data_IF_533948626360
#
_entry.id   IF_533948626360
#
_cell.length_a   1.000
_cell.length_b   1.000
_cell.length_c   1.000
_cell.angle_alpha   90.00
_cell.angle_beta   90.00
_cell.angle_gamma   90.00
#
_symmetry.space_group_name_H-M   'P 1'
#
loop_
_entity.id
_entity.type
_entity.pdbx_description
1 polymer ?
#
# COMPACT_ATOMS: atom_id res chain seq x y z
N UNK A 1 4.89 -36.67 64.46
CA UNK A 1 3.59 -36.92 64.00
C UNK A 1 3.86 -35.94 62.60
N UNK A 2 4.09 -36.11 61.40
CA UNK A 2 4.09 -37.51 60.53
C UNK A 2 4.43 -37.24 59.46
N UNK A 3 5.84 -37.78 59.10
CA UNK A 3 5.67 -38.90 58.09
C UNK A 3 5.39 -38.71 56.07
N UNK A 4 5.85 -38.37 55.21
CA UNK A 4 7.06 -39.47 54.97
C UNK A 4 7.71 -38.70 53.75
N UNK A 5 9.09 -38.22 53.95
CA UNK A 5 10.22 -39.38 53.16
C UNK A 5 9.67 -39.68 51.36
N UNK A 6 10.51 -39.75 50.44
CA UNK A 6 11.51 -38.84 49.92
C UNK A 6 11.91 -39.08 48.31
N UNK A 7 12.84 -38.39 47.58
CA UNK A 7 12.88 -38.72 46.64
C UNK A 7 13.71 -39.94 46.01
N UNK A 8 13.68 -40.56 44.77
CA UNK A 8 14.80 -41.57 43.93
C UNK A 8 15.55 -41.49 42.63
N UNK A 9 16.36 -40.58 42.28
CA UNK A 9 16.76 -41.35 41.63
C UNK A 9 17.72 -42.28 41.56
N UNK A 10 18.46 -42.94 40.43
CA UNK A 10 19.25 -43.29 40.27
C UNK A 10 20.51 -43.33 38.67
N UNK A 11 21.94 -42.60 38.63
CA UNK A 11 22.32 -42.70 37.36
C UNK A 11 22.36 -43.67 36.83
N UNK A 12 22.42 -43.57 35.42
CA UNK A 12 23.59 -44.14 34.12
C UNK A 12 24.11 -45.98 34.27
N UNK A 13 24.54 -46.37 32.89
CA UNK A 13 25.02 -45.52 31.77
C UNK A 13 24.28 -46.31 30.46
N UNK A 14 24.79 -45.59 29.50
CA UNK A 14 24.68 -45.99 27.61
C UNK A 14 23.95 -45.45 27.19
N UNK A 15 24.06 -44.47 26.37
CA UNK A 15 25.40 -44.45 25.30
C UNK A 15 24.89 -45.10 23.79
N UNK A 16 23.87 -44.35 23.10
CA UNK A 16 23.63 -44.13 21.74
C UNK A 16 23.41 -43.22 21.09
N UNK A 17 24.26 -42.20 20.67
CA UNK A 17 24.09 -41.17 19.27
C UNK A 17 23.21 -41.69 18.78
N UNK A 18 21.22 -40.97 18.67
CA UNK A 18 20.56 -40.93 17.55
C UNK A 18 21.07 -39.97 16.56
N UNK A 19 21.22 -39.97 15.26
CA UNK A 19 21.72 -39.36 14.49
C UNK A 19 20.61 -37.62 14.44
N UNK A 20 20.78 -36.53 15.22
CA UNK A 20 19.55 -35.36 14.93
C UNK A 20 20.04 -35.12 13.23
N UNK A 21 19.76 -35.32 11.86
CA UNK A 21 19.32 -34.53 11.07
C UNK A 21 18.32 -35.03 10.12
N UNK A 22 17.28 -33.71 10.66
CA UNK A 22 15.95 -33.82 9.98
C UNK A 22 15.72 -32.23 9.42
N UNK A 23 15.97 -31.77 8.74
CA UNK A 23 15.79 -30.66 7.95
C UNK A 23 14.80 -29.78 8.60
N UNK A 24 14.64 -28.68 9.20
CA UNK A 24 13.33 -27.65 9.32
C UNK A 24 12.64 -28.06 8.66
N UNK A 25 11.22 -28.59 8.77
CA UNK A 25 10.21 -28.90 7.40
C UNK A 25 9.83 -27.09 6.92
N UNK A 26 10.39 -27.03 5.67
CA UNK A 26 9.71 -25.64 5.12
C UNK A 26 8.81 -24.83 5.21
N UNK A 27 8.33 -24.15 6.40
CA UNK A 27 7.02 -23.65 6.88
C UNK A 27 6.84 -23.78 5.46
N UNK A 28 5.29 -24.47 5.14
CA UNK A 28 4.21 -23.87 4.02
C UNK A 28 4.43 -21.89 3.84
N UNK A 29 4.66 -21.62 2.81
CA UNK A 29 4.37 -20.19 2.71
C UNK A 29 3.01 -19.69 3.54
N UNK A 30 2.56 -18.93 4.11
CA UNK A 30 1.09 -18.54 4.29
C UNK A 30 0.61 -18.59 3.61
N UNK A 31 -0.67 -18.80 3.02
CA UNK A 31 -2.31 -18.47 2.04
C UNK A 31 -1.40 -16.59 1.73
N UNK A 32 -1.16 -16.40 0.64
CA UNK A 32 -1.13 -15.25 -0.12
C UNK A 32 -2.47 -14.01 0.94
N UNK A 33 -2.14 -12.69 0.87
CA UNK A 33 -3.16 -12.26 1.32
C UNK A 33 -3.84 -11.83 0.19
N UNK A 34 -5.05 -12.30 0.10
CA UNK A 34 -6.06 -11.89 -1.13
C UNK A 34 -6.60 -10.58 -1.57
N UNK A 35 -6.09 -9.86 -0.88
CA UNK A 35 -6.05 -8.42 -1.11
C UNK A 35 -4.85 -7.96 -1.80
N UNK A 36 -3.69 -8.26 -1.91
CA UNK A 36 -2.76 -8.34 -2.12
C UNK A 36 -2.27 -8.75 -3.75
N UNK A 37 -1.97 -8.21 -4.90
CA UNK A 37 -1.72 -8.87 -6.05
C UNK A 37 -0.30 -8.01 -6.83
N UNK A 38 0.73 -8.79 -6.81
CA UNK A 38 2.05 -8.68 -7.49
C UNK A 38 2.08 -9.34 -8.12
N UNK A 39 2.51 -8.52 -9.88
CA UNK A 39 2.84 -8.90 -10.83
C UNK A 39 4.43 -8.46 -11.10
N UNK A 40 5.28 -9.29 -11.81
CA UNK A 40 6.80 -8.82 -11.96
C UNK A 40 6.50 -9.36 -13.78
N UNK A 41 7.59 -8.62 -14.40
CA UNK A 41 7.87 -8.70 -15.61
C UNK A 41 9.11 -8.18 -16.71
N UNK A 42 9.33 -9.01 -17.06
CA UNK A 42 10.59 -8.51 -17.96
C UNK A 42 10.41 -8.62 -19.60
N UNK A 43 11.40 -7.33 -19.75
CA UNK A 43 11.46 -7.12 -21.14
C UNK A 43 12.75 -6.83 -21.78
N UNK A 44 13.08 -7.39 -22.72
CA UNK A 44 14.37 -7.11 -23.74
C UNK A 44 14.58 -5.89 -24.87
N UNK A 45 15.67 -6.00 -25.18
CA UNK A 45 15.55 -4.77 -26.79
C UNK A 45 15.65 -6.20 -27.69
N UNK A 46 14.40 -6.13 -28.60
CA UNK A 46 14.54 -7.03 -29.85
C UNK A 46 15.57 -6.91 -31.03
N UNK A 47 16.32 -8.13 -31.46
CA UNK A 47 17.07 -7.58 -32.84
C UNK A 47 15.36 -7.55 -33.57
N UNK A 48 15.50 -6.52 -34.79
CA UNK A 48 14.38 -6.28 -35.67
C UNK A 48 14.29 -7.42 -36.68
N UNK A 49 14.14 -8.52 -36.25
CA UNK A 49 14.77 -9.74 -37.03
C UNK A 49 13.80 -11.18 -36.26
N UNK A 50 12.63 -11.48 -36.73
CA UNK A 50 11.88 -12.89 -36.03
C UNK A 50 10.68 -12.59 -35.26
N UNK A 51 9.97 -13.18 -35.97
CA UNK A 51 8.72 -13.59 -35.50
C UNK A 51 8.14 -12.99 -34.21
N UNK A 52 6.70 -12.51 -34.45
CA UNK A 52 6.05 -12.12 -33.65
C UNK A 52 5.72 -13.80 -32.29
N UNK A 53 5.87 -13.40 -31.12
CA UNK A 53 5.64 -14.41 -30.40
C UNK A 53 3.80 -14.66 -30.30
N UNK A 54 2.93 -15.27 -30.98
CA UNK A 54 1.82 -15.60 -30.75
C UNK A 54 2.03 -16.26 -29.47
N UNK A 55 1.98 -15.22 -28.43
CA UNK A 55 1.01 -16.24 -26.95
C UNK A 55 0.87 -14.72 -26.38
N UNK A 56 -0.20 -14.39 -25.59
CA UNK A 56 -1.06 -14.23 -25.39
C UNK A 56 -0.12 -14.31 -23.81
N UNK A 57 0.37 -13.36 -23.07
CA UNK A 57 0.31 -13.27 -21.77
C UNK A 57 -0.89 -13.13 -21.10
N UNK A 58 -1.09 -13.85 -20.46
CA UNK A 58 -2.55 -13.91 -19.43
C UNK A 58 -2.27 -12.55 -18.66
N UNK A 59 -3.10 -11.07 -19.36
CA UNK A 59 -2.74 -9.82 -19.05
C UNK A 59 -3.89 -9.86 -18.18
N UNK A 60 -5.16 -10.86 -17.96
CA UNK A 60 -5.95 -11.15 -16.62
C UNK A 60 -5.80 -10.88 -15.38
N UNK A 61 -3.92 -10.86 -14.89
CA UNK A 61 -3.46 -10.68 -13.62
C UNK A 61 -2.83 -9.15 -13.77
N UNK A 62 -2.60 -8.52 -14.47
CA UNK A 62 -2.69 -6.67 -14.26
C UNK A 62 -3.23 -6.13 -14.16
N UNK A 63 -2.85 -5.17 -12.98
CA UNK A 63 -3.81 -4.20 -12.60
C UNK A 63 -4.10 -2.81 -13.26
N UNK A 64 -2.97 -2.34 -13.17
CA UNK A 64 -2.33 -1.43 -14.81
C UNK A 64 -2.01 -1.76 -16.04
N UNK A 65 -2.44 -1.67 -17.05
CA UNK A 65 -2.10 -1.83 -18.40
C UNK A 65 -1.63 -1.05 -18.39
N UNK A 66 0.40 -1.25 -19.28
CA UNK A 66 1.29 -0.41 -19.57
C UNK A 66 2.05 -1.12 -21.23
N UNK A 67 3.03 -0.09 -21.67
CA UNK A 67 3.25 -0.07 -22.70
C UNK A 67 5.03 -0.10 -22.78
N UNK A 68 5.83 -0.94 -23.20
CA UNK A 68 7.02 -0.83 -22.78
C UNK A 68 7.69 0.03 -24.05
N UNK A 69 8.39 0.74 -24.61
CA UNK A 69 9.14 1.14 -25.40
C UNK A 69 10.26 1.37 -25.44
N UNK A 70 11.57 1.73 -26.55
CA UNK A 70 12.63 2.39 -26.88
C UNK A 70 12.32 4.15 -26.93
N UNK A 71 13.24 4.74 -27.35
CA UNK A 71 13.38 5.84 -27.47
C UNK A 71 12.54 6.50 -29.06
N UNK A 72 12.78 5.42 -29.24
CA UNK A 72 11.98 5.51 -30.48
C UNK A 72 10.78 5.26 -30.77
N UNK A 73 9.66 5.09 -29.80
CA UNK A 73 8.55 4.11 -29.57
C UNK A 73 8.70 2.50 -30.37
N UNK A 74 9.73 2.42 -29.97
CA UNK A 74 9.62 0.38 -30.47
C UNK A 74 9.10 -0.17 -29.20
N UNK A 75 8.20 -1.20 -29.12
CA UNK A 75 7.76 -2.10 -28.47
C UNK A 75 9.13 -2.70 -27.88
N UNK A 76 9.59 -3.16 -26.19
CA UNK A 76 10.10 -4.25 -26.07
C UNK A 76 9.33 -5.42 -26.18
N UNK A 77 10.35 -6.27 -26.38
CA UNK A 77 9.86 -7.63 -25.86
C UNK A 77 9.79 -8.49 -25.03
N UNK A 78 8.25 -8.57 -24.31
CA UNK A 78 8.09 -9.50 -23.28
C UNK A 78 9.23 -11.15 -22.98
N UNK A 79 9.48 -11.04 -22.33
CA UNK A 79 10.38 -12.71 -21.80
C UNK A 79 9.59 -13.31 -20.24
N UNK A 80 9.95 -14.72 -20.74
CA UNK A 80 9.19 -15.45 -19.89
C UNK A 80 10.45 -15.98 -18.61
N UNK A 81 11.28 -16.17 -19.06
CA UNK A 81 12.43 -16.59 -18.08
C UNK A 81 13.26 -15.54 -17.59
N UNK A 82 14.41 -15.47 -16.60
CA UNK A 82 15.37 -14.64 -16.28
C UNK A 82 16.65 -15.34 -16.79
N UNK A 83 16.49 -16.67 -16.69
CA UNK A 83 17.46 -18.03 -17.61
C UNK A 83 17.66 -17.62 -18.62
N UNK A 84 17.39 -17.35 -19.51
CA UNK A 84 17.75 -17.07 -20.95
C UNK A 84 18.68 -16.19 -21.07
N UNK A 85 19.22 -14.49 -20.61
CA UNK A 85 19.78 -13.75 -21.30
C UNK A 85 20.84 -13.61 -20.23
N UNK A 86 21.83 -13.80 -20.65
CA UNK A 86 23.48 -12.87 -20.17
C UNK A 86 23.34 -11.54 -20.52
N UNK A 87 22.63 -10.61 -20.04
CA UNK A 87 22.41 -9.58 -21.14
C UNK A 87 21.63 -8.57 -20.02
N UNK A 88 21.39 -7.11 -20.15
CA UNK A 88 20.73 -6.16 -20.27
C UNK A 88 19.42 -6.35 -20.19
N UNK A 89 18.52 -6.11 -19.66
CA UNK A 89 17.17 -6.28 -19.16
C UNK A 89 16.08 -4.98 -18.49
N UNK A 90 14.97 -5.31 -19.08
CA UNK A 90 14.24 -4.49 -17.77
C UNK A 90 13.27 -5.10 -16.88
N UNK A 91 13.13 -4.61 -16.09
CA UNK A 91 12.07 -5.13 -14.81
C UNK A 91 11.13 -4.30 -14.94
N UNK A 92 9.75 -4.82 -15.13
CA UNK A 92 8.80 -4.23 -14.33
C UNK A 92 7.55 -5.15 -13.43
N UNK A 93 7.70 -4.09 -12.29
CA UNK A 93 6.85 -4.46 -10.75
C UNK A 93 5.86 -3.90 -11.03
N UNK A 94 4.62 -4.71 -10.27
CA UNK A 94 3.44 -4.20 -9.89
C UNK A 94 2.96 -4.84 -8.47
N UNK A 95 2.59 -3.79 -7.40
CA UNK A 95 2.57 -4.51 -6.01
C UNK A 95 1.03 -3.55 -5.66
N UNK A 96 -0.13 -4.11 -6.10
CA UNK A 96 -1.58 -4.17 -6.08
C UNK A 96 -1.87 -3.78 -4.58
N UNK A 97 -2.62 -2.71 -4.05
CA UNK A 97 -3.30 -3.20 -2.31
C UNK A 97 -4.97 -2.89 -2.74
N UNK A 98 -6.17 -3.91 -2.83
CA UNK A 98 -7.44 -3.75 -2.85
C UNK A 98 -7.81 -2.80 -1.37
N UNK A 99 -8.43 -1.88 -1.66
CA UNK A 99 -8.93 -0.62 -0.54
C UNK A 99 -10.26 -1.05 0.21
N UNK A 100 -11.31 -1.35 -1.14
CA UNK A 100 -12.18 -2.68 -0.15
C UNK A 100 -12.31 -3.81 0.79
N UNK A 101 -11.18 -4.20 0.03
CA UNK A 101 -10.38 -5.12 1.37
C UNK A 101 -9.95 -5.10 2.78
N UNK A 102 -8.99 -3.63 2.61
CA UNK A 102 -8.36 -3.20 3.64
C UNK A 102 -9.81 -2.72 4.80
N UNK A 103 -10.40 -2.21 4.03
CA UNK A 103 -11.74 -0.78 4.63
C UNK A 103 -12.42 -2.34 5.51
N UNK A 104 -12.88 -3.41 5.01
CA UNK A 104 -13.73 -4.25 5.22
C UNK A 104 -12.85 -4.66 6.63
N UNK A 105 -12.03 -5.49 6.54
CA UNK A 105 -10.29 -5.99 7.22
C UNK A 105 -10.37 -4.96 8.64
N UNK A 106 -9.79 -3.70 8.01
CA UNK A 106 -10.15 -2.64 9.30
C UNK A 106 -11.11 -2.70 10.33
N UNK A 107 -12.08 -2.42 9.73
CA UNK A 107 -14.10 -2.55 10.42
C UNK A 107 -13.73 -3.50 11.02
N UNK A 108 -13.65 -5.12 10.71
CA UNK A 108 -14.22 -5.99 11.72
C UNK A 108 -13.27 -6.20 12.37
N UNK A 109 -11.63 -6.03 12.89
CA UNK A 109 -11.11 -6.80 13.38
C UNK A 109 -10.41 -5.36 14.61
N UNK A 110 -10.51 -3.85 14.12
CA UNK A 110 -9.68 -3.05 15.09
C UNK A 110 -11.45 -2.09 14.99
N UNK A 111 -12.23 -1.73 14.68
CA UNK A 111 -13.33 -1.07 14.49
C UNK A 111 -14.02 -1.07 15.85
N UNK A 112 -13.99 -0.12 16.51
CA UNK A 112 -14.85 -0.70 18.29
C UNK A 112 -16.37 -0.20 17.98
N UNK A 113 -16.38 0.45 16.65
CA UNK A 113 -17.87 0.38 16.07
C UNK A 113 -18.36 -0.42 14.92
N UNK A 114 -17.26 -1.53 14.82
CA UNK A 114 -18.19 -2.46 13.71
C UNK A 114 -19.24 -3.45 14.26
N UNK A 115 -20.09 -3.40 15.38
CA UNK A 115 -21.23 -4.08 15.68
C UNK A 115 -22.58 -3.39 15.30
N UNK A 116 -21.84 -1.87 14.82
CA UNK A 116 -22.88 -0.68 14.00
C UNK A 116 -22.66 -0.60 12.68
N UNK A 117 -21.99 -0.96 12.05
CA UNK A 117 -21.33 -0.89 10.89
C UNK A 117 -22.71 -1.16 9.52
N UNK A 118 -22.68 -0.95 8.99
CA UNK A 118 -24.34 -1.65 8.07
C UNK A 118 -23.27 -1.68 6.82
N UNK A 119 -22.31 -0.64 5.87
CA UNK A 119 -22.07 -0.73 4.55
C UNK A 119 -20.96 0.83 4.31
N UNK A 120 -20.36 0.59 3.66
CA UNK A 120 -19.58 1.94 3.25
C UNK A 120 -20.46 2.26 2.11
N UNK A 121 -20.13 3.49 1.74
CA UNK A 121 -20.67 3.96 0.02
C UNK A 121 -19.50 4.29 -0.92
N UNK A 122 -18.43 5.10 -0.06
CA UNK A 122 -17.51 5.93 -0.85
C UNK A 122 -16.22 6.45 0.35
N UNK A 123 -14.89 6.25 -0.50
CA UNK A 123 -13.99 6.46 0.10
C UNK A 123 -13.03 7.04 -0.76
N UNK A 124 -12.09 8.22 0.07
CA UNK A 124 -10.68 8.72 -0.53
C UNK A 124 -9.43 8.64 0.19
N UNK A 125 -8.86 7.86 -0.20
CA UNK A 125 -7.28 8.09 0.22
C UNK A 125 -6.28 8.85 -0.40
N UNK A 126 -5.57 9.39 1.06
CA UNK A 126 -4.46 9.98 1.04
C UNK A 126 -3.52 9.66 1.45
N UNK A 127 -2.22 9.57 0.51
CA UNK A 127 -0.65 9.14 1.16
C UNK A 127 -0.35 10.25 2.80
N UNK A 128 -0.10 9.85 3.37
CA UNK A 128 0.11 11.38 4.44
C UNK A 128 1.70 11.13 4.62
N UNK A 129 2.28 9.74 4.46
CA UNK A 129 4.12 9.49 4.33
C UNK A 129 4.58 8.03 3.63
N UNK A 130 5.76 8.36 3.19
CA UNK A 130 6.49 7.01 2.47
C UNK A 130 7.66 7.46 3.27
N UNK A 131 8.35 5.91 4.04
CA UNK A 131 9.56 5.60 4.26
C UNK A 131 10.20 5.00 3.26
N UNK A 132 11.04 5.63 2.36
CA UNK A 132 11.78 4.42 1.45
C UNK A 132 13.19 3.70 2.14
N UNK A 133 13.68 4.28 3.32
CA UNK A 133 14.32 3.09 3.82
C UNK A 133 13.65 1.54 4.60
N UNK A 134 12.65 1.69 5.26
CA UNK A 134 11.84 0.43 5.53
C UNK A 134 10.86 0.22 4.50
N UNK A 135 10.46 0.58 3.43
CA UNK A 135 9.51 0.53 2.11
C UNK A 135 8.19 0.15 3.08
N UNK A 136 7.80 1.17 3.90
CA UNK A 136 6.27 1.76 4.38
C UNK A 136 5.82 3.29 4.09
N UNK A 137 4.16 2.85 3.43
CA UNK A 137 3.45 4.03 2.91
C UNK A 137 2.65 4.15 3.54
N UNK A 138 2.37 5.47 4.53
CA UNK A 138 1.44 5.27 5.73
C UNK A 138 0.04 6.08 4.82
N UNK A 139 -1.31 5.29 4.39
CA UNK A 139 -2.66 5.80 4.01
C UNK A 139 -3.33 6.36 4.47
N UNK A 140 -4.27 7.10 4.58
CA UNK A 140 -5.15 7.22 5.57
C UNK A 140 -6.72 7.55 4.30
N UNK A 141 -7.21 6.78 4.93
CA UNK A 141 -8.89 6.50 3.85
C UNK A 141 -10.16 7.15 4.87
N UNK A 142 -10.84 8.05 3.84
CA UNK A 142 -11.57 9.07 4.11
C UNK A 142 -12.75 8.00 3.98
N UNK A 143 -13.66 7.78 4.88
CA UNK A 143 -14.78 6.85 4.43
C UNK A 143 -16.49 7.26 4.75
N UNK A 144 -17.06 7.51 3.73
CA UNK A 144 -19.07 7.57 3.84
C UNK A 144 -19.38 5.85 3.99
N UNK A 145 -19.97 5.97 5.17
CA UNK A 145 -20.25 5.06 6.00
C UNK A 145 -22.17 4.91 6.43
N UNK A 146 -22.78 4.13 6.53
CA UNK A 146 -23.81 3.77 7.01
C UNK A 146 -23.80 3.44 8.04
N UNK A 147 -24.33 3.60 9.58
CA UNK A 147 -23.96 3.02 10.89
C UNK A 147 -25.37 3.01 11.64
N UNK A 148 -25.63 2.07 12.49
CA UNK A 148 -26.94 2.14 13.61
C UNK A 148 -26.11 3.35 14.61
N UNK A 149 -26.69 4.26 14.91
CA UNK A 149 -26.63 5.13 15.93
C UNK A 149 -26.13 4.22 17.64
N UNK A 150 -25.76 4.55 18.32
CA UNK A 150 -24.78 3.87 19.83
C UNK A 150 -26.43 3.72 20.75
N UNK A 151 -26.10 2.39 21.00
CA UNK A 151 -27.53 2.18 22.17
C UNK A 151 -27.87 3.25 22.69
N UNK A 152 -27.27 4.07 23.62
CA UNK A 152 -27.65 5.09 24.30
C UNK A 152 -28.57 6.42 23.91
N UNK A 153 -28.20 6.36 22.34
CA UNK A 153 -29.50 7.53 21.62
C UNK A 153 -30.72 7.36 21.95
N UNK A 154 -31.50 8.28 22.28
CA UNK A 154 -32.90 8.11 22.57
C UNK A 154 -33.58 8.75 20.93
N UNK A 155 -34.10 7.34 20.56
CA UNK A 155 -34.71 7.49 19.47
C UNK A 155 -35.12 6.35 18.16
N UNK A 156 -35.48 6.39 17.07
CA UNK A 156 -35.14 5.21 16.36
C UNK A 156 -34.10 4.65 16.12
N UNK A 157 -34.10 3.55 15.91
CA UNK A 157 -32.77 2.80 16.17
C UNK A 157 -32.55 2.46 13.92
N UNK A 158 -32.49 4.01 13.79
CA UNK A 158 -31.69 3.95 12.45
C UNK A 158 -31.19 4.21 11.49
N UNK A 159 -30.41 3.50 10.61
CA UNK A 159 -29.03 3.69 9.74
C UNK A 159 -28.76 5.18 9.84
N UNK A 160 -27.41 5.71 10.20
CA UNK A 160 -27.37 6.99 9.75
C UNK A 160 -26.23 6.93 8.77
N UNK A 161 -25.87 8.27 8.03
CA UNK A 161 -25.09 8.01 7.63
C UNK A 161 -23.87 9.02 8.69
N UNK A 162 -22.57 8.31 8.57
CA UNK A 162 -21.19 8.83 9.31
C UNK A 162 -19.94 9.44 8.66
N UNK A 163 -19.39 10.05 8.46
CA UNK A 163 -17.84 10.01 8.20
C UNK A 163 -17.04 9.55 8.99
N UNK A 164 -15.65 9.09 8.54
CA UNK A 164 -14.62 8.33 9.56
C UNK A 164 -13.79 8.11 8.96
N UNK A 165 -12.72 8.16 9.18
CA UNK A 165 -11.03 8.14 8.59
C UNK A 165 -9.98 6.69 9.08
N UNK A 166 -9.35 5.83 8.57
CA UNK A 166 -8.98 5.30 8.96
C UNK A 166 -6.81 4.68 8.71
N UNK A 167 -6.27 4.97 9.51
CA UNK A 167 -4.68 4.91 9.10
C UNK A 167 -4.46 3.91 8.86
N UNK A 168 -3.70 3.47 7.95
CA UNK A 168 -2.90 1.91 7.70
C UNK A 168 -1.54 2.13 7.25
N UNK A 169 -0.76 1.53 7.78
CA UNK A 169 0.39 1.61 7.30
C UNK A 169 0.51 -0.10 6.18
N UNK A 170 0.74 0.05 5.27
CA UNK A 170 1.21 -0.84 4.07
C UNK A 170 2.98 -0.70 3.82
N UNK A 171 3.30 -2.14 3.82
CA UNK A 171 4.96 -3.00 3.50
C UNK A 171 4.67 -3.20 2.40
N UNK A 172 5.59 -2.26 1.65
CA UNK A 172 6.34 -2.85 0.26
C UNK A 172 7.21 -4.14 -0.01
N UNK A 173 7.67 -4.32 1.22
CA UNK A 173 8.71 -5.94 1.07
C UNK A 173 7.94 -6.87 1.00
N UNK A 174 6.74 -7.14 1.40
CA UNK A 174 5.53 -7.94 1.77
C UNK A 174 4.44 -8.11 1.21
N UNK A 175 3.61 -6.68 1.44
CA UNK A 175 2.25 -6.60 0.68
C UNK A 175 1.46 -6.62 1.90
N UNK A 176 1.93 -6.66 3.47
CA UNK A 176 0.98 -6.73 4.28
C UNK A 176 0.69 -5.26 5.07
N UNK A 177 -0.48 -4.82 5.02
CA UNK A 177 -1.34 -3.83 5.64
C UNK A 177 -1.07 -3.63 7.71
N UNK A 178 -1.26 -2.81 7.72
CA UNK A 178 -1.50 -3.15 9.53
C UNK A 178 -2.02 -1.43 9.99
N UNK A 179 -3.48 -1.66 10.57
CA UNK A 179 -3.84 -0.65 11.07
C UNK A 179 -3.12 0.04 12.08
N UNK A 180 -3.25 1.33 11.91
CA UNK A 180 -2.38 2.25 12.54
C UNK A 180 -3.45 3.00 13.61
N UNK A 181 -4.49 3.15 13.14
CA UNK A 181 -5.30 4.02 13.95
C UNK A 181 -6.76 4.51 12.98
N UNK A 182 -8.05 3.95 14.21
CA UNK A 182 -9.19 3.90 13.45
C UNK A 182 -10.05 5.15 14.18
N UNK A 183 -10.37 6.19 13.23
CA UNK A 183 -11.57 7.28 13.76
C UNK A 183 -12.43 7.00 14.48
N UNK A 184 -13.39 7.69 15.04
CA UNK A 184 -14.86 7.62 15.16
C UNK A 184 -15.82 8.24 14.45
N UNK A 185 -16.85 7.50 14.73
CA UNK A 185 -17.83 7.78 13.58
C UNK A 185 -18.60 9.61 13.68
N UNK A 186 -18.67 10.70 12.80
CA UNK A 186 -19.30 11.68 12.90
C UNK A 186 -20.27 11.37 11.71
N UNK A 187 -20.97 12.09 12.52
CA UNK A 187 -22.75 12.25 11.74
C UNK A 187 -22.89 13.05 10.79
N UNK A 188 -23.21 12.74 9.46
CA UNK A 188 -23.37 13.67 8.59
C UNK A 188 -24.25 14.40 8.71
N UNK A 189 -24.89 15.74 9.08
CA UNK A 189 -25.80 16.22 9.28
C UNK A 189 -25.88 17.46 7.94
N UNK A 190 -26.47 17.09 7.09
CA UNK A 190 -26.86 18.41 5.92
C UNK A 190 -25.73 18.65 5.28
N UNK A 191 -24.88 18.14 5.81
CA UNK A 191 -23.40 18.18 4.66
C UNK A 191 -23.52 17.97 3.46
N UNK A 192 -22.70 18.50 2.33
CA UNK A 192 -22.90 18.11 0.56
C UNK A 192 -21.56 17.14 0.85
N UNK A 193 -21.62 15.94 0.42
CA UNK A 193 -20.50 15.35 -0.02
C UNK A 193 -18.77 15.60 -0.26
N UNK A 194 -19.39 16.71 -1.09
CA UNK A 194 -17.93 17.61 -1.29
C UNK A 194 -17.32 18.70 -0.09
N UNK A 195 -18.14 18.80 0.88
CA UNK A 195 -18.04 19.38 2.19
C UNK A 195 -17.32 18.85 3.12
N UNK A 196 -17.89 17.14 3.10
CA UNK A 196 -16.92 16.42 3.93
C UNK A 196 -15.76 16.37 3.41
N UNK A 197 -15.46 15.65 2.22
CA UNK A 197 -13.95 15.43 1.08
C UNK A 197 -13.49 16.48 1.12
N UNK A 198 -13.59 17.84 1.32
CA UNK A 198 -13.03 19.01 1.51
C UNK A 198 -12.44 19.87 2.83
N UNK A 199 -12.83 18.69 4.11
CA UNK A 199 -13.09 18.68 5.11
C UNK A 199 -11.80 18.19 6.01
N UNK A 200 -12.40 16.73 5.25
CA UNK A 200 -11.35 15.36 4.97
C UNK A 200 -10.07 15.55 4.17
N UNK A 201 -10.25 16.40 3.60
CA UNK A 201 -8.45 16.48 2.63
C UNK A 201 -7.62 17.50 3.32
N UNK A 202 -8.08 18.89 3.99
CA UNK A 202 -8.11 19.75 4.73
C UNK A 202 -6.94 19.39 5.91
N UNK A 203 -8.08 17.86 6.92
CA UNK A 203 -6.88 17.46 8.10
C UNK A 203 -5.84 16.70 7.49
N UNK A 204 -6.40 16.14 6.30
CA UNK A 204 -4.72 15.32 5.71
C UNK A 204 -3.32 16.41 5.38
N UNK A 205 -4.26 17.89 4.81
CA UNK A 205 -2.93 18.47 4.91
C UNK A 205 -2.49 19.14 5.96
N UNK A 206 -3.47 19.26 7.17
CA UNK A 206 -2.83 20.14 8.42
C UNK A 206 -2.17 18.97 8.64
N UNK A 207 -2.46 17.66 9.03
CA UNK A 207 -1.68 16.82 9.84
C UNK A 207 -0.25 16.36 8.52
N UNK A 208 -0.08 16.37 7.37
CA UNK A 208 1.03 16.90 6.93
C UNK A 208 2.07 17.54 7.00
N UNK A 209 1.66 18.62 7.14
CA UNK A 209 2.27 19.93 7.73
C UNK A 209 2.97 19.88 9.12
N UNK A 210 1.61 19.58 9.97
CA UNK A 210 2.12 19.59 11.05
C UNK A 210 3.25 18.80 11.08
N UNK A 211 3.73 17.55 10.94
CA UNK A 211 4.80 16.74 10.67
C UNK A 211 5.95 17.13 10.25
N UNK A 212 5.76 17.86 9.34
CA UNK A 212 6.79 18.51 7.77
C UNK A 212 8.27 18.13 8.44
N UNK A 213 9.23 17.55 7.94
CA UNK A 213 10.25 17.68 8.71
C UNK A 213 11.65 17.77 7.08
N UNK A 214 12.04 18.98 7.01
CA UNK A 214 12.69 19.49 5.80
C UNK A 214 13.55 18.34 5.01
N UNK A 215 14.44 18.23 3.94
CA UNK A 215 14.41 17.28 3.76
C UNK A 215 16.18 17.71 3.02
N UNK A 216 17.15 17.01 2.86
CA UNK A 216 18.07 17.36 1.47
C UNK A 216 17.43 17.81 0.66
N UNK A 217 18.85 18.78 -0.05
CA UNK A 217 18.43 19.06 -1.39
C UNK A 217 18.81 17.96 -2.61
N UNK A 218 19.33 16.73 -2.05
CA UNK A 218 19.49 16.46 -2.99
C UNK A 218 18.29 14.79 -2.89
N UNK A 219 17.57 14.85 -2.33
CA UNK A 219 16.26 14.28 -2.09
C UNK A 219 14.99 14.36 -2.26
N UNK A 220 14.83 15.54 -2.88
CA UNK A 220 13.46 15.94 -2.89
C UNK A 220 13.00 15.46 -4.25
N UNK A 221 11.73 15.70 -4.42
CA UNK A 221 11.06 14.84 -5.83
C UNK A 221 10.72 16.36 -6.71
N UNK A 222 11.76 16.95 -7.83
CA UNK A 222 11.34 17.85 -8.35
C UNK A 222 10.08 17.55 -9.68
N UNK A 223 9.30 18.66 -9.42
CA UNK A 223 8.19 18.46 -10.30
C UNK A 223 8.01 20.14 -11.47
N UNK A 224 8.20 19.86 -12.22
CA UNK A 224 7.80 21.18 -13.41
C UNK A 224 6.89 20.68 -13.86
N UNK A 225 6.30 22.10 -14.17
CA UNK A 225 4.86 22.14 -14.70
C UNK A 225 4.99 23.61 -15.14
N UNK A 226 4.22 24.20 -16.39
CA UNK A 226 4.14 25.45 -17.39
C UNK A 226 2.46 25.26 -17.62
N UNK A 227 1.65 26.12 -16.77
CA UNK A 227 0.27 26.28 -17.28
C UNK A 227 0.13 27.24 -18.56
N UNK A 228 1.03 27.88 -19.03
CA UNK A 228 0.54 28.90 -20.20
C UNK A 228 -0.47 28.47 -21.28
N UNK A 229 -1.21 27.38 -21.53
CA UNK A 229 -2.19 26.82 -22.34
C UNK A 229 -3.22 26.35 -21.81
N UNK A 230 -3.34 25.95 -20.36
CA UNK A 230 -4.38 25.71 -19.52
C UNK A 230 -4.86 26.87 -19.02
N UNK A 231 -4.36 27.90 -18.54
CA UNK A 231 -4.32 28.98 -17.35
C UNK A 231 -4.46 30.40 -18.14
N UNK A 232 -3.61 30.35 -19.71
CA UNK A 232 -3.02 31.51 -20.27
C UNK A 232 -2.56 32.56 -19.70
N UNK A 233 -1.26 31.80 -18.85
CA UNK A 233 -0.11 32.33 -17.88
C UNK A 233 0.81 31.05 -17.90
N UNK A 234 1.76 32.00 -18.58
CA UNK A 234 3.38 31.29 -18.60
C UNK A 234 4.17 31.51 -17.46
N UNK A 235 5.34 30.49 -17.08
CA UNK A 235 6.25 30.85 -15.85
C UNK A 235 6.74 31.87 -16.48
N UNK A 236 7.64 33.14 -15.30
CA UNK A 236 8.61 33.64 -15.36
C UNK A 236 9.71 33.50 -15.50
N UNK A 237 10.45 32.51 -15.25
CA UNK A 237 11.69 32.09 -14.97
C UNK A 237 11.75 30.22 -14.77
N UNK A 238 12.69 30.07 -15.17
CA UNK A 238 13.43 28.08 -14.95
C UNK A 238 14.71 28.67 -14.20
N UNK A 239 14.46 27.94 -12.56
CA UNK A 239 15.45 28.10 -12.05
C UNK A 239 16.72 27.04 -11.60
N UNK A 240 17.97 27.04 -11.90
CA UNK A 240 18.12 25.95 -11.28
C UNK A 240 19.03 26.87 -9.49
N UNK A 241 18.68 25.90 -8.91
CA UNK A 241 18.66 26.40 -7.28
C UNK A 241 20.31 26.06 -7.19
N UNK A 242 20.45 25.27 -6.96
CA UNK A 242 22.21 24.61 -6.96
C UNK A 242 23.24 25.77 -7.80
N UNK A 243 22.83 25.88 -9.01
CA UNK A 243 24.34 26.44 -10.05
C UNK A 243 24.25 27.87 -9.66
N UNK A 244 22.26 28.89 -9.17
CA UNK A 244 22.19 29.78 -9.18
C UNK A 244 21.80 30.16 -10.76
N UNK A 245 21.22 29.39 -11.58
CA UNK A 245 21.42 29.87 -12.69
C UNK A 245 19.36 29.96 -13.04
N UNK A 246 19.69 31.27 -13.88
CA UNK A 246 17.82 31.60 -14.02
C UNK A 246 17.45 31.56 -15.97
N UNK A 247 17.03 31.01 -16.37
CA UNK A 247 16.16 31.44 -17.75
C UNK A 247 15.07 32.03 -17.60
N UNK A 248 15.34 33.55 -17.88
CA UNK A 248 13.69 34.30 -18.76
C UNK A 248 13.24 33.42 -19.48
N UNK A 249 11.69 33.86 -19.28
CA UNK A 249 10.81 33.49 -20.69
C UNK A 249 10.00 34.76 -21.07
#
# INVERSE_FOLDING_TARGET
ASRCRLPSEPLAPGGEVVPRDSPPAAEAPAPEPGYVNYTKLYYVLGSSEGTEPEDEFEDDKISLPFVVTDLRGRNLRPMRERAAVQGQYLTVEQLTLDFEYVINEVIRHDATWAHQFCSFSDYDIVILEVCPETNQVLINIGLLLLAFPSPTEEGQLRPKTYHTSLKVAWDLNTGIFVTVSVGDLTEVKGQTSGSVWSSYRKSCVDMVMKWLVPESSGRYVNRMTNEALHKGCSLKVLADSERYTWIVL
#
